data_IF_729537059305
#
_entry.id   IF_729537059305
#
_cell.length_a   1.000
_cell.length_b   1.000
_cell.length_c   1.000
_cell.angle_alpha   90.00
_cell.angle_beta   90.00
_cell.angle_gamma   90.00
#
_symmetry.space_group_name_H-M   'P 1'
#
loop_
_entity.id
_entity.type
_entity.pdbx_description
1 polymer ?
#
# COMPACT_ATOMS: atom_id res chain seq x y z
N UNK A 1 14.01 -18.11 -62.75
CA UNK A 1 14.78 -18.62 -61.45
C UNK A 1 14.48 -17.16 -60.41
N UNK A 2 13.64 -16.84 -59.85
CA UNK A 2 13.34 -15.31 -58.81
C UNK A 2 13.58 -16.26 -57.43
N UNK A 3 14.22 -15.91 -56.88
CA UNK A 3 14.95 -15.46 -55.52
C UNK A 3 14.20 -14.78 -54.86
N UNK A 4 13.42 -15.16 -54.34
CA UNK A 4 12.53 -14.64 -53.05
C UNK A 4 13.23 -14.74 -51.73
N UNK A 5 14.05 -13.20 -50.84
CA UNK A 5 14.77 -13.25 -50.10
C UNK A 5 13.58 -12.63 -48.79
N UNK A 6 13.40 -14.34 -47.97
CA UNK A 6 12.31 -13.85 -46.72
C UNK A 6 13.30 -13.07 -46.02
N UNK A 7 12.86 -11.67 -45.54
CA UNK A 7 13.22 -11.30 -44.47
C UNK A 7 12.74 -11.31 -43.24
N UNK A 8 13.36 -12.09 -42.35
CA UNK A 8 13.17 -12.53 -41.27
C UNK A 8 13.37 -11.22 -40.02
N UNK A 9 12.37 -10.62 -40.11
CA UNK A 9 11.93 -9.50 -38.60
C UNK A 9 11.76 -10.16 -37.76
N UNK A 10 13.07 -9.63 -36.94
CA UNK A 10 13.85 -10.56 -35.09
C UNK A 10 12.58 -9.48 -34.63
N UNK A 11 11.91 -9.68 -34.21
CA UNK A 11 11.15 -8.56 -32.99
C UNK A 11 12.06 -8.81 -31.97
N UNK A 12 12.83 -7.88 -31.53
CA UNK A 12 13.27 -8.20 -30.42
C UNK A 12 12.54 -7.13 -29.23
N UNK A 13 12.40 -8.80 -28.14
CA UNK A 13 11.72 -7.75 -27.13
C UNK A 13 12.58 -6.87 -26.22
N UNK A 14 12.07 -5.20 -26.16
CA UNK A 14 12.89 -4.56 -25.82
C UNK A 14 12.79 -4.79 -24.35
N UNK A 15 13.45 -5.61 -23.49
CA UNK A 15 13.22 -5.53 -21.95
C UNK A 15 13.03 -3.76 -21.64
N UNK A 16 12.34 -3.63 -21.11
CA UNK A 16 12.53 -2.04 -20.64
C UNK A 16 13.21 -2.62 -19.06
N UNK A 17 14.46 -1.25 -19.44
CA UNK A 17 15.37 -1.27 -17.93
C UNK A 17 14.19 -0.78 -16.41
N UNK A 18 14.19 -1.90 -15.60
CA UNK A 18 13.94 -1.58 -14.57
C UNK A 18 14.11 -0.18 -13.77
N UNK A 19 12.98 0.34 -14.04
CA UNK A 19 12.92 2.23 -12.83
C UNK A 19 13.87 2.03 -12.22
N UNK A 20 14.66 3.27 -11.57
CA UNK A 20 15.69 3.27 -10.62
C UNK A 20 14.97 3.45 -9.63
N UNK A 21 15.42 3.08 -8.43
CA UNK A 21 14.36 2.82 -7.12
C UNK A 21 14.52 4.71 -6.60
N UNK A 22 13.37 4.65 -5.75
CA UNK A 22 12.87 5.86 -5.41
C UNK A 22 12.67 6.05 -3.83
N UNK A 23 13.39 6.87 -3.13
CA UNK A 23 13.52 7.11 -1.63
C UNK A 23 13.48 8.38 -1.25
N UNK A 24 12.26 8.16 -0.24
CA UNK A 24 11.63 9.48 0.41
C UNK A 24 12.33 9.64 2.00
N UNK A 25 12.73 10.60 2.49
CA UNK A 25 12.07 11.02 4.02
C UNK A 25 12.12 12.30 3.83
N UNK A 26 11.31 12.71 4.59
CA UNK A 26 10.49 14.18 5.14
C UNK A 26 9.99 14.49 6.16
N UNK A 27 10.26 15.36 6.57
CA UNK A 27 9.80 15.97 8.06
C UNK A 27 8.78 16.69 7.56
N UNK A 28 7.51 16.28 7.94
CA UNK A 28 6.61 17.02 8.01
C UNK A 28 6.12 18.06 8.77
N UNK A 29 6.76 18.30 9.91
CA UNK A 29 6.24 19.25 10.89
C UNK A 29 7.84 20.58 10.39
N UNK A 30 8.90 20.50 9.85
CA UNK A 30 9.82 21.33 9.32
C UNK A 30 9.59 21.75 7.78
N UNK A 31 8.62 21.05 6.85
CA UNK A 31 8.22 21.13 5.67
C UNK A 31 9.44 20.91 4.87
N UNK A 32 10.55 20.07 5.82
CA UNK A 32 11.75 19.17 5.05
C UNK A 32 12.05 18.15 4.49
N UNK A 33 12.95 18.13 2.96
CA UNK A 33 13.07 16.63 2.29
C UNK A 33 14.51 16.46 2.68
N UNK A 34 14.51 15.14 4.13
CA UNK A 34 15.59 15.19 4.45
C UNK A 34 16.61 14.01 3.44
N UNK A 35 15.85 13.03 2.71
CA UNK A 35 16.34 12.15 1.79
C UNK A 35 15.62 12.17 0.22
N UNK A 36 15.80 12.32 -0.89
CA UNK A 36 14.87 12.50 -1.98
C UNK A 36 16.30 11.89 -2.96
N UNK A 37 15.15 11.21 -4.21
CA UNK A 37 16.08 10.42 -4.98
C UNK A 37 14.93 9.96 -5.90
N UNK A 38 15.28 10.19 -7.36
CA UNK A 38 13.96 9.81 -8.30
C UNK A 38 12.28 10.27 -8.08
N UNK A 39 12.02 11.52 -7.56
CA UNK A 39 11.05 11.80 -6.64
C UNK A 39 9.53 11.69 -7.80
N UNK A 40 9.91 12.35 -9.41
CA UNK A 40 9.39 12.99 -9.78
C UNK A 40 9.16 11.43 -11.07
N UNK A 41 9.52 10.34 -11.01
CA UNK A 41 9.46 9.04 -11.43
C UNK A 41 8.11 8.64 -11.42
N UNK A 42 7.05 8.74 -12.11
CA UNK A 42 5.46 7.91 -12.12
C UNK A 42 6.20 6.49 -12.26
N UNK A 43 5.47 5.72 -11.24
CA UNK A 43 5.76 4.35 -10.92
C UNK A 43 4.53 3.72 -10.76
N UNK A 44 4.50 2.34 -10.59
CA UNK A 44 3.28 1.48 -9.94
C UNK A 44 4.34 1.32 -8.10
N UNK A 45 2.52 1.82 -7.72
CA UNK A 45 3.22 1.52 -5.80
C UNK A 45 2.48 0.43 -5.52
N UNK A 46 1.67 -0.62 -6.10
CA UNK A 46 1.78 -1.87 -5.62
C UNK A 46 0.69 -1.98 -4.25
N UNK A 47 0.83 -2.55 -3.74
CA UNK A 47 -0.44 -2.37 -2.25
C UNK A 47 -0.50 -1.26 -1.63
N UNK A 48 0.20 -0.21 -1.86
CA UNK A 48 0.54 0.98 -1.00
C UNK A 48 -1.13 1.81 -1.26
N UNK A 49 -1.65 1.39 -2.54
CA UNK A 49 -2.77 1.62 -2.98
C UNK A 49 -3.89 1.40 -1.63
N UNK A 50 -3.90 0.11 -1.13
CA UNK A 50 -4.58 -0.16 -0.12
C UNK A 50 -5.02 0.88 0.69
N UNK A 51 -4.09 1.88 1.02
CA UNK A 51 -3.96 3.34 2.25
C UNK A 51 -5.49 4.38 1.21
N UNK A 52 -5.27 4.70 0.16
CA UNK A 52 -6.18 4.89 -0.72
C UNK A 52 -8.22 4.11 -0.40
N UNK A 53 -7.99 3.00 -0.57
CA UNK A 53 -9.15 2.26 -0.26
C UNK A 53 -9.45 2.37 0.85
N UNK A 54 -8.45 2.66 1.88
CA UNK A 54 -9.52 2.22 2.92
C UNK A 54 -9.69 3.70 3.81
N UNK A 55 -9.32 4.89 3.10
CA UNK A 55 -10.00 6.40 3.15
C UNK A 55 -11.01 6.09 2.46
N UNK A 56 -11.59 6.03 1.35
CA UNK A 56 -12.26 5.74 0.27
C UNK A 56 -13.51 5.12 0.90
N UNK A 57 -13.34 3.79 1.32
CA UNK A 57 -14.37 3.19 1.85
C UNK A 57 -14.78 3.53 3.41
N UNK A 58 -13.89 4.45 4.57
CA UNK A 58 -14.02 4.96 5.54
C UNK A 58 -14.60 6.51 5.71
N UNK A 59 -14.56 6.80 4.24
CA UNK A 59 -15.26 8.29 3.58
C UNK A 59 -16.76 8.10 3.48
N UNK A 60 -16.93 6.79 3.01
CA UNK A 60 -18.43 6.29 2.42
C UNK A 60 -19.03 6.01 3.75
N UNK A 61 -18.36 5.05 4.25
CA UNK A 61 -19.16 4.24 5.79
C UNK A 61 -18.19 4.19 6.77
N UNK A 62 -18.12 4.68 8.33
CA UNK A 62 -17.41 4.49 9.21
C UNK A 62 -17.86 2.91 10.15
N UNK A 63 -18.96 2.64 9.36
CA UNK A 63 -19.48 1.19 10.59
C UNK A 63 -18.34 0.14 10.30
N UNK A 64 -17.59 -0.34 10.73
CA UNK A 64 -17.31 -1.71 10.83
C UNK A 64 -17.77 -2.63 11.14
N UNK A 65 -18.87 -2.81 11.49
CA UNK A 65 -19.78 -3.91 12.07
C UNK A 65 -20.59 -4.47 10.79
N UNK A 66 -20.80 -3.21 10.12
CA UNK A 66 -21.45 -4.05 8.94
C UNK A 66 -20.88 -5.28 8.16
N UNK A 67 -21.57 -6.57 7.87
CA UNK A 67 -21.04 -7.64 7.50
C UNK A 67 -21.00 -7.45 5.62
N UNK A 68 -20.16 -8.11 5.38
CA UNK A 68 -20.15 -7.96 3.38
C UNK A 68 -19.42 -9.74 3.07
N UNK A 69 -19.72 -9.80 1.95
CA UNK A 69 -19.60 -11.39 1.29
C UNK A 69 -18.31 -10.72 0.98
N UNK A 70 -17.10 -12.19 1.14
CA UNK A 70 -16.11 -12.04 0.42
C UNK A 70 -16.36 -12.88 -0.50
N UNK A 71 -15.97 -12.70 -1.84
CA UNK A 71 -15.85 -13.69 -3.12
C UNK A 71 -14.96 -14.17 -3.47
N UNK A 72 -13.77 -14.12 -2.67
CA UNK A 72 -12.83 -15.26 -2.76
C UNK A 72 -11.85 -15.45 -3.92
N UNK A 73 -11.91 -14.79 -5.28
CA UNK A 73 -12.05 -14.39 -6.63
C UNK A 73 -10.34 -13.88 -6.79
N UNK A 74 -9.78 -13.24 -5.86
CA UNK A 74 -8.49 -12.61 -6.46
C UNK A 74 -7.08 -12.77 -5.51
N UNK A 75 -7.37 -13.75 -5.27
CA UNK A 75 -6.06 -14.44 -4.24
C UNK A 75 -6.15 -13.92 -2.88
N UNK A 76 -7.13 -14.06 -2.32
CA UNK A 76 -8.01 -13.38 -0.75
C UNK A 76 -7.15 -14.64 0.34
N UNK A 77 -6.93 -13.95 1.84
CA UNK A 77 -5.76 -14.64 2.70
C UNK A 77 -7.48 -15.37 2.89
N UNK A 78 -8.53 -14.23 3.25
CA UNK A 78 -9.92 -14.49 4.04
C UNK A 78 -10.35 -15.44 2.91
N UNK A 79 -10.78 -16.56 3.71
CA UNK A 79 -12.01 -17.86 3.22
C UNK A 79 -13.28 -17.33 2.64
N UNK A 80 -13.73 -17.74 2.00
CA UNK A 80 -15.18 -16.90 1.26
C UNK A 80 -15.96 -17.30 2.16
N UNK A 81 -16.82 -16.03 2.39
CA UNK A 81 -17.75 -16.03 3.64
C UNK A 81 -18.17 -14.69 3.84
N UNK A 82 -18.98 -14.71 5.50
CA UNK A 82 -19.06 -13.41 5.63
C UNK A 82 -18.36 -13.30 6.73
N UNK A 83 -18.00 -11.58 6.48
CA UNK A 83 -17.30 -10.73 7.33
C UNK A 83 -17.35 -9.67 7.49
N UNK A 84 -17.24 -8.91 9.28
CA UNK A 84 -17.65 -7.33 9.14
C UNK A 84 -16.42 -6.78 8.14
N UNK A 85 -17.09 -5.45 7.96
CA UNK A 85 -16.54 -4.55 7.18
C UNK A 85 -14.95 -4.54 8.35
N UNK A 86 -15.23 -4.17 9.26
CA UNK A 86 -13.11 -3.92 10.42
C UNK A 86 -12.33 -5.81 10.00
N UNK A 87 -13.20 -6.66 10.02
CA UNK A 87 -12.13 -8.08 9.62
C UNK A 87 -11.39 -7.69 8.19
N UNK A 88 -12.43 -7.16 7.34
CA UNK A 88 -12.07 -7.22 5.85
C UNK A 88 -11.25 -5.83 6.00
N UNK A 89 -11.28 -5.26 6.76
CA UNK A 89 -10.37 -3.62 6.84
C UNK A 89 -9.05 -4.03 7.48
N UNK A 90 -9.29 -4.87 8.47
CA UNK A 90 -8.01 -5.58 8.94
C UNK A 90 -6.53 -6.53 8.00
N UNK A 91 -7.62 -7.58 7.50
CA UNK A 91 -7.04 -8.40 6.74
C UNK A 91 -6.94 -7.53 5.44
N UNK A 92 -6.77 -6.38 4.90
CA UNK A 92 -6.88 -5.69 3.76
C UNK A 92 -5.40 -4.63 4.24
N UNK A 93 -5.08 -4.36 5.13
CA UNK A 93 -4.06 -2.95 5.91
C UNK A 93 -3.14 -4.20 6.58
N UNK A 94 -3.15 -4.90 7.21
CA UNK A 94 -2.27 -5.97 7.77
C UNK A 94 -1.70 -7.26 6.73
N UNK A 95 -2.58 -7.68 6.54
CA UNK A 95 -1.95 -8.46 5.48
C UNK A 95 -1.60 -8.53 4.19
N UNK A 96 -2.49 -7.30 3.80
CA UNK A 96 -2.55 -7.29 2.26
C UNK A 96 -3.52 -7.61 1.69
N UNK A 97 -4.38 -8.66 1.87
CA UNK A 97 -5.15 -9.30 0.78
C UNK A 97 -6.27 -8.59 0.22
N UNK A 98 -6.14 -9.17 -0.92
CA UNK A 98 -6.13 -8.13 -2.24
C UNK A 98 -7.82 -8.20 -2.66
N UNK A 99 -8.55 -9.62 -1.54
CA UNK A 99 -10.01 -9.69 -1.68
C UNK A 99 -10.66 -8.78 -1.17
N UNK A 100 -10.49 -8.96 0.00
CA UNK A 100 -10.69 -7.74 1.10
C UNK A 100 -10.81 -6.17 0.51
N UNK A 101 -9.90 -5.77 -0.44
CA UNK A 101 -10.11 -4.39 -1.40
C UNK A 101 -11.04 -5.02 -2.26
N UNK A 102 -11.46 -5.84 -3.17
CA UNK A 102 -11.99 -5.70 -3.91
C UNK A 102 -14.00 -5.72 -3.25
N UNK A 103 -13.39 -6.86 -2.18
CA UNK A 103 -14.90 -6.59 -1.38
C UNK A 103 -15.07 -5.38 -0.78
N UNK A 104 -14.30 -4.33 -0.21
CA UNK A 104 -14.58 -3.20 0.37
C UNK A 104 -15.19 -2.48 -0.73
N UNK A 105 -14.60 -2.25 -2.79
CA UNK A 105 -14.70 -1.98 -3.39
C UNK A 105 -16.45 -2.28 -4.05
N UNK A 106 -16.47 -3.25 -3.78
CA UNK A 106 -18.10 -3.67 -4.37
C UNK A 106 -19.33 -3.32 -3.19
N UNK A 107 -18.75 -3.21 -2.08
CA UNK A 107 -19.65 -2.84 -1.19
C UNK A 107 -20.15 -1.29 -1.29
N UNK A 108 -19.39 -0.68 -2.22
CA UNK A 108 -19.44 0.89 -2.29
C UNK A 108 -20.92 1.34 -2.82
N UNK A 109 -21.54 2.40 -2.56
CA UNK A 109 -22.60 2.96 -3.75
C UNK A 109 -22.45 2.63 -5.59
N UNK A 110 -23.07 2.02 -6.23
CA UNK A 110 -22.48 1.97 -7.50
C UNK A 110 -21.71 1.02 -7.64
N UNK A 111 -21.00 0.20 -6.57
CA UNK A 111 -20.33 -0.89 -7.05
C UNK A 111 -18.30 -0.21 -7.04
N UNK A 112 -18.01 -1.26 -7.55
CA UNK A 112 -16.21 -1.27 -8.18
C UNK A 112 -16.21 0.04 -9.15
N UNK A 113 -17.06 0.15 -9.91
CA UNK A 113 -16.70 1.41 -11.07
C UNK A 113 -16.56 2.79 -10.51
N UNK A 114 -17.71 3.08 -9.37
CA UNK A 114 -18.00 4.32 -8.65
C UNK A 114 -17.12 4.57 -7.58
N UNK A 115 -16.71 3.30 -6.77
CA UNK A 115 -15.26 2.91 -6.06
C UNK A 115 -13.97 3.57 -6.28
N UNK A 116 -14.40 3.25 -7.69
CA UNK A 116 -12.10 3.04 -8.65
C UNK A 116 -12.60 4.85 -8.54
N UNK A 117 -13.71 5.62 -9.44
CA UNK A 117 -13.78 6.82 -9.58
C UNK A 117 -14.14 7.82 -8.30
N UNK A 118 -14.39 7.32 -7.52
CA UNK A 118 -13.80 7.97 -5.70
C UNK A 118 -12.29 7.61 -5.38
N UNK A 119 -11.62 6.65 -6.15
CA UNK A 119 -10.46 6.68 -5.53
C UNK A 119 -9.50 7.72 -6.52
N UNK A 120 -9.71 8.02 -7.70
CA UNK A 120 -9.02 8.98 -8.05
C UNK A 120 -9.62 10.78 -8.17
N UNK A 121 -10.85 10.44 -7.61
CA UNK A 121 -11.58 11.90 -7.12
C UNK A 121 -10.43 12.38 -6.32
N UNK A 122 -10.27 11.28 -5.28
CA UNK A 122 -9.79 11.57 -3.73
C UNK A 122 -8.11 12.08 -4.20
N UNK A 123 -7.70 11.34 -5.05
CA UNK A 123 -6.20 11.54 -5.73
C UNK A 123 -6.10 13.17 -5.73
N UNK A 124 -7.12 13.22 -6.78
CA UNK A 124 -6.97 14.80 -7.47
C UNK A 124 -7.22 16.00 -5.70
N UNK A 125 -8.08 15.34 -5.34
CA UNK A 125 -8.04 16.20 -4.02
C UNK A 125 -7.02 16.59 -3.03
N UNK A 126 -6.23 15.26 -2.96
CA UNK A 126 -4.65 15.13 -2.30
C UNK A 126 -3.93 15.90 -3.00
N UNK A 127 -4.14 16.30 -4.18
CA UNK A 127 -3.07 16.66 -4.89
C UNK A 127 -1.83 15.78 -5.71
N UNK A 128 -2.48 14.76 -5.45
CA UNK A 128 -1.30 13.36 -5.95
C UNK A 128 -0.49 13.98 -7.36
N UNK A 129 0.41 14.09 -7.71
CA UNK A 129 0.88 14.56 -9.02
C UNK A 129 0.84 12.72 -9.87
N UNK A 130 0.23 12.80 -11.16
CA UNK A 130 0.15 11.52 -11.80
C UNK A 130 -0.24 10.35 -11.39
N UNK A 131 -0.98 10.75 -10.56
CA UNK A 131 -2.08 9.41 -9.92
C UNK A 131 -2.90 8.85 -11.25
N UNK A 132 -2.91 7.57 -11.03
CA UNK A 132 -4.15 6.91 -10.96
C UNK A 132 -4.39 5.74 -10.46
N UNK A 133 -5.31 5.33 -10.15
CA UNK A 133 -5.81 3.67 -9.96
C UNK A 133 -6.62 3.59 -10.59
N UNK A 134 -6.05 1.81 -11.14
CA UNK A 134 -6.65 0.86 -12.05
C UNK A 134 -7.40 -0.43 -11.18
N UNK A 135 -7.40 -0.25 -9.64
CA UNK A 135 -7.95 -1.40 -9.05
C UNK A 135 -7.95 -0.76 -7.28
N UNK A 136 -8.84 -1.71 -6.69
CA UNK A 136 -8.23 -1.41 -5.30
C UNK A 136 -7.32 -1.60 -4.05
N UNK A 137 -6.53 -2.99 -4.85
CA UNK A 137 -5.96 -3.98 -4.75
C UNK A 137 -4.29 -3.18 -4.73
N UNK A 138 -3.97 -2.46 -5.53
CA UNK A 138 -2.44 -2.81 -6.70
C UNK A 138 -1.90 -3.34 -6.98
N UNK A 139 -2.92 -4.19 -7.69
CA UNK A 139 -2.07 -5.45 -8.37
C UNK A 139 -2.74 -4.39 -10.19
N UNK A 140 -3.33 -3.56 -10.17
CA UNK A 140 -2.94 -3.72 -11.66
C UNK A 140 -2.06 -2.90 -11.66
N UNK A 141 -0.88 -2.74 -12.56
CA UNK A 141 0.24 -2.06 -13.09
C UNK A 141 -0.49 -0.19 -13.41
N UNK A 142 -0.87 0.25 -13.42
CA UNK A 142 -1.61 1.38 -13.91
C UNK A 142 -2.31 1.89 -12.55
N UNK A 143 -2.05 1.09 -11.33
CA UNK A 143 -1.87 2.20 -9.88
C UNK A 143 -0.72 2.61 -9.67
N UNK A 144 -0.49 3.98 -10.54
CA UNK A 144 0.76 4.88 -10.41
C UNK A 144 0.59 6.12 -9.65
N UNK A 145 2.10 6.62 -8.90
CA UNK A 145 2.20 7.99 -8.85
C UNK A 145 3.45 8.46 -8.92
N UNK A 146 4.18 9.58 -8.23
CA UNK A 146 5.24 9.85 -8.23
C UNK A 146 5.60 9.86 -6.42
N UNK A 147 6.44 9.79 -5.70
CA UNK A 147 7.08 9.98 -4.78
C UNK A 147 6.06 10.81 -3.98
N UNK A 148 6.07 12.03 -4.43
CA UNK A 148 5.24 13.09 -3.42
C UNK A 148 4.06 12.61 -3.62
N UNK A 149 3.20 11.63 -4.57
CA UNK A 149 1.34 11.18 -4.47
C UNK A 149 1.61 10.44 -3.34
N UNK A 150 2.50 9.35 -3.13
CA UNK A 150 2.86 8.67 -2.07
C UNK A 150 3.17 9.73 -0.62
N UNK A 151 3.61 10.73 -0.74
CA UNK A 151 3.88 11.21 0.49
C UNK A 151 2.58 11.37 0.67
N UNK A 152 2.00 12.30 0.41
CA UNK A 152 0.59 12.82 0.06
C UNK A 152 -0.43 12.09 0.63
N UNK A 153 -0.52 10.81 0.17
CA UNK A 153 -1.52 9.02 0.52
C UNK A 153 -0.91 8.98 1.84
N UNK A 154 0.27 8.96 2.48
CA UNK A 154 0.45 8.19 3.59
C UNK A 154 0.40 9.41 4.88
N UNK A 155 0.16 11.01 4.65
CA UNK A 155 -0.09 12.30 5.38
C UNK A 155 -1.47 12.08 5.30
N UNK A 156 -2.70 12.25 4.19
CA UNK A 156 -3.66 11.88 4.43
C UNK A 156 -4.46 11.25 5.20
N UNK A 157 -3.74 9.23 5.13
CA UNK A 157 -4.17 8.29 5.71
C UNK A 157 -3.74 8.68 7.39
N UNK A 158 -3.12 9.27 7.72
CA UNK A 158 -2.67 9.08 8.77
C UNK A 158 -3.47 10.03 9.85
N UNK A 159 -4.38 10.87 9.22
CA UNK A 159 -5.13 11.97 9.58
C UNK A 159 -6.82 10.58 9.85
N UNK A 160 -6.86 9.28 9.59
CA UNK A 160 -7.88 8.15 9.81
C UNK A 160 -7.35 7.91 11.40
N UNK A 161 -7.90 7.60 12.25
CA UNK A 161 -8.01 6.85 13.52
C UNK A 161 -7.83 5.14 13.21
N UNK A 162 -8.87 5.02 12.07
CA UNK A 162 -8.59 3.79 12.10
C UNK A 162 -7.79 2.97 11.27
N UNK A 163 -7.17 3.61 9.94
CA UNK A 163 -6.16 3.51 9.45
C UNK A 163 -4.56 3.02 10.54
N UNK A 164 -5.12 4.13 11.11
CA UNK A 164 -3.27 4.37 12.15
C UNK A 164 -3.21 3.31 13.09
N UNK A 165 -4.61 3.13 13.60
CA UNK A 165 -4.56 1.74 14.53
C UNK A 165 -4.45 0.30 14.01
N UNK A 166 -5.28 0.08 12.78
CA UNK A 166 -5.25 -1.05 11.98
C UNK A 166 -3.92 -1.59 11.56
N UNK A 167 -3.00 -0.40 10.70
CA UNK A 167 -2.30 -0.19 9.62
C UNK A 167 -0.76 -0.81 11.06
N UNK A 168 -0.90 -0.92 11.66
CA UNK A 168 0.33 -0.63 12.87
C UNK A 168 0.33 -2.29 13.65
N UNK A 169 -0.80 -2.75 13.71
CA UNK A 169 -1.03 -4.03 14.85
C UNK A 169 -0.35 -4.86 13.64
N UNK A 170 0.77 -5.34 15.21
CA UNK A 170 1.62 -6.94 14.58
C UNK A 170 1.10 -8.15 13.75
N UNK A 171 -0.32 -8.26 14.17
CA UNK A 171 -1.14 -9.18 13.74
C UNK A 171 -2.77 -9.00 13.96
N UNK A 172 -3.80 -9.50 13.39
CA UNK A 172 -4.75 -9.65 13.57
C UNK A 172 -5.44 -11.26 13.67
N UNK A 173 -6.18 -11.68 14.65
CA UNK A 173 -6.38 -12.86 14.87
C UNK A 173 -8.67 -12.90 14.78
N UNK A 174 -8.56 -13.74 14.03
CA UNK A 174 -10.44 -13.78 13.54
C UNK A 174 -10.67 -15.48 14.23
N UNK A 175 -11.63 -15.46 14.40
CA UNK A 175 -12.93 -16.83 14.46
C UNK A 175 -13.43 -16.97 13.19
N UNK A 176 -13.28 -18.13 12.17
CA UNK A 176 -13.77 -18.06 11.67
C UNK A 176 -14.44 -19.65 11.49
N UNK A 177 -16.46 -19.22 11.71
CA UNK A 177 -17.13 -20.65 11.30
C UNK A 177 -17.04 -21.01 10.62
N UNK A 178 -16.56 -22.32 10.27
CA UNK A 178 -16.70 -22.97 9.07
C UNK A 178 -17.73 -24.38 9.26
N UNK A 179 -19.03 -24.16 8.49
CA UNK A 179 -19.99 -25.41 9.24
C UNK A 179 -20.13 -25.61 10.92
N UNK A 180 -19.68 -26.38 11.50
CA UNK A 180 -19.52 -26.39 12.88
C UNK A 180 -18.73 -26.41 13.48
N UNK A 181 -17.25 -26.14 13.26
CA UNK A 181 -16.31 -26.11 13.25
C UNK A 181 -15.64 -24.62 13.39
N UNK A 182 -14.89 -24.00 14.77
CA UNK A 182 -14.22 -22.64 14.49
C UNK A 182 -12.80 -23.07 14.54
N UNK A 183 -12.48 -22.18 13.56
CA UNK A 183 -11.23 -22.40 13.09
C UNK A 183 -10.60 -20.61 13.40
N UNK A 184 -9.65 -20.63 13.96
CA UNK A 184 -8.33 -19.21 13.75
C UNK A 184 -7.66 -18.97 12.55
N UNK A 185 -7.91 -17.81 12.12
CA UNK A 185 -7.23 -17.01 11.01
C UNK A 185 -6.35 -16.29 11.67
N UNK A 186 -4.95 -16.61 11.72
CA UNK A 186 -3.87 -15.71 11.84
C UNK A 186 -3.51 -14.62 10.83
N UNK A 187 -3.28 -13.67 10.90
CA UNK A 187 -2.81 -12.06 9.82
C UNK A 187 -1.73 -12.01 10.38
N UNK A 188 -0.93 -11.98 10.59
CA UNK A 188 0.75 -11.33 10.31
C UNK A 188 0.61 -9.73 9.73
N UNK A 189 1.29 -8.80 9.81
CA UNK A 189 1.32 -7.80 9.07
C UNK A 189 2.68 -8.21 8.53
N UNK A 190 2.74 -7.39 6.98
CA UNK A 190 3.23 -7.63 6.07
C UNK A 190 4.46 -6.49 6.06
N UNK A 191 4.72 -5.98 7.24
CA UNK A 191 6.23 -4.80 8.06
C UNK A 191 6.10 -5.17 9.60
N UNK A 192 6.12 -6.39 9.68
CA UNK A 192 6.05 -6.89 11.37
C UNK A 192 7.67 -6.37 12.03
N UNK A 193 8.47 -7.06 11.04
CA UNK A 193 9.98 -6.79 11.39
C UNK A 193 10.23 -5.51 12.08
N UNK A 194 9.71 -4.08 11.33
CA UNK A 194 10.04 -2.88 11.96
C UNK A 194 9.18 -2.25 12.47
N UNK A 195 7.51 -3.24 12.89
CA UNK A 195 6.54 -2.32 13.76
C UNK A 195 7.30 -4.09 15.37
N UNK A 196 8.29 -4.59 15.25
CA UNK A 196 9.10 -5.16 16.41
C UNK A 196 9.74 -4.68 17.01
N UNK A 197 10.33 -3.88 16.03
CA UNK A 197 11.43 -2.95 16.56
C UNK A 197 11.86 -1.19 16.83
N UNK A 198 10.67 -1.21 16.31
CA UNK A 198 9.63 0.76 16.52
C UNK A 198 8.80 0.88 16.70
N UNK A 199 8.39 1.48 17.53
CA UNK A 199 7.00 1.83 18.48
C UNK A 199 6.45 2.94 17.63
N UNK A 200 6.92 3.35 17.13
CA UNK A 200 6.62 4.72 16.84
C UNK A 200 6.50 5.11 15.34
N UNK A 201 5.84 4.10 14.70
CA UNK A 201 4.95 3.84 13.64
C UNK A 201 4.01 3.80 14.05
N UNK A 202 3.54 5.17 13.41
CA UNK A 202 1.90 5.54 13.19
C UNK A 202 0.94 5.02 12.12
N UNK A 203 1.77 5.13 10.89
CA UNK A 203 0.71 4.22 9.63
C UNK A 203 2.18 3.77 8.89
N UNK A 204 1.67 2.73 8.57
CA UNK A 204 2.57 1.23 7.46
C UNK A 204 1.64 0.66 6.41
N UNK A 205 2.58 0.55 5.23
CA UNK A 205 1.97 -0.35 4.18
C UNK A 205 3.46 -0.56 3.24
N UNK A 206 2.95 -2.25 3.04
CA UNK A 206 4.17 -2.81 2.18
C UNK A 206 3.30 -3.34 0.87
N UNK A 207 4.37 -2.93 0.03
CA UNK A 207 3.73 -3.09 -1.34
C UNK A 207 4.84 -4.12 -2.32
N UNK A 208 4.17 -5.06 -3.52
CA UNK A 208 5.19 -5.65 -4.36
C UNK A 208 3.94 -6.09 -5.58
N UNK A 209 4.97 -5.99 -6.12
CA UNK A 209 4.06 -6.39 -7.92
C UNK A 209 5.76 -6.62 -8.47
N UNK A 210 5.76 -7.17 -9.84
CA UNK A 210 6.62 -7.53 -10.63
C UNK A 210 7.40 -6.19 -11.30
N UNK A 211 6.25 -5.13 -11.66
CA UNK A 211 6.94 -3.78 -11.96
C UNK A 211 7.04 -2.77 -10.96
N UNK A 212 6.37 -3.37 -9.59
CA UNK A 212 6.52 -2.15 -9.17
C UNK A 212 7.97 -2.46 -8.13
N UNK A 213 8.00 -3.61 -7.91
CA UNK A 213 9.22 -3.88 -6.99
C UNK A 213 9.05 -3.72 -5.80
N UNK A 214 9.69 -4.04 -4.83
CA UNK A 214 9.37 -4.26 -3.40
C UNK A 214 9.47 -2.19 -3.18
N UNK A 215 8.11 -2.29 -1.99
CA UNK A 215 7.95 -0.94 -2.23
C UNK A 215 7.41 -0.47 -0.51
N UNK A 216 7.55 0.01 0.28
CA UNK A 216 7.26 1.01 1.65
C UNK A 216 6.97 2.23 1.54
N UNK A 217 5.71 2.55 2.82
CA UNK A 217 5.36 3.92 3.07
C UNK A 217 4.81 3.35 4.61
N UNK A 218 5.58 4.55 5.21
CA UNK A 218 5.15 4.99 6.55
C UNK A 218 5.08 6.09 7.19
N UNK A 219 4.35 6.53 8.32
CA UNK A 219 4.70 7.45 8.77
C UNK A 219 5.04 7.18 10.28
N UNK A 220 5.71 8.12 10.96
CA UNK A 220 6.52 8.13 11.89
C UNK A 220 6.71 9.51 12.76
N UNK A 221 6.08 9.26 13.88
CA UNK A 221 6.25 10.40 14.77
C UNK A 221 7.04 10.04 16.19
N UNK A 222 8.10 10.74 16.25
CA UNK A 222 9.00 10.65 17.04
C UNK A 222 9.82 12.43 17.39
N UNK A 223 10.09 13.09 18.76
CA UNK A 223 10.09 14.19 19.58
C UNK A 223 8.98 15.18 18.92
N UNK A 224 7.99 14.96 19.14
CA UNK A 224 7.03 16.02 18.65
C UNK A 224 7.07 16.11 17.14
N UNK A 225 7.48 15.19 16.10
CA UNK A 225 7.75 16.09 14.58
C UNK A 225 7.28 14.71 14.03
N UNK A 226 6.54 14.72 12.77
CA UNK A 226 5.91 13.86 11.89
C UNK A 226 7.08 13.52 10.69
N UNK A 227 7.75 12.17 10.35
CA UNK A 227 8.57 12.02 9.50
C UNK A 227 7.55 11.44 8.77
N UNK A 228 7.68 11.24 6.78
CA UNK A 228 6.75 10.29 6.39
C UNK A 228 8.40 9.48 5.58
N UNK A 229 8.36 8.08 5.30
CA UNK A 229 8.99 7.55 4.65
C UNK A 229 8.64 6.96 3.41
N UNK A 230 9.05 6.46 2.62
CA UNK A 230 8.76 6.28 1.25
C UNK A 230 9.75 5.56 0.35
N UNK A 231 9.67 4.14 0.20
CA UNK A 231 10.47 3.34 -0.42
C UNK A 231 9.92 2.42 -1.26
N UNK A 232 10.38 2.81 -2.96
CA UNK A 232 9.55 2.01 -4.26
C UNK A 232 11.06 1.67 -5.00
N UNK A 233 10.21 0.26 -5.59
CA UNK A 233 11.52 -0.29 -6.37
C UNK A 233 12.48 -0.83 -5.77
N UNK A 234 12.64 -1.28 -4.91
CA UNK A 234 13.78 -2.08 -3.63
C UNK A 234 13.64 -3.37 -4.42
N UNK A 235 15.06 -4.09 -4.76
CA UNK A 235 15.29 -5.12 -5.80
C UNK A 235 14.81 -6.42 -4.53
N UNK A 236 14.65 -6.24 -3.53
CA UNK A 236 13.93 -7.31 -2.54
C UNK A 236 13.58 -6.90 -0.93
N UNK A 237 13.17 -7.80 -0.59
CA UNK A 237 12.70 -7.69 1.00
C UNK A 237 13.80 -7.13 1.48
N UNK A 238 15.08 -7.72 1.82
CA UNK A 238 16.02 -7.50 2.27
C UNK A 238 16.45 -5.77 2.28
N UNK A 239 16.91 -5.92 1.15
CA UNK A 239 16.83 -4.23 0.59
C UNK A 239 16.20 -2.93 1.27
N UNK A 240 14.91 -3.08 0.84
CA UNK A 240 13.36 -2.46 1.64
C UNK A 240 13.54 -2.73 2.72
N UNK A 241 14.24 -3.65 3.69
CA UNK A 241 14.11 -3.27 5.19
C UNK A 241 15.60 -2.42 5.89
N UNK A 242 16.89 -2.88 5.13
CA UNK A 242 17.93 -2.36 5.30
C UNK A 242 17.89 -0.82 4.66
N UNK A 243 17.38 -0.23 4.27
CA UNK A 243 17.35 0.88 3.58
C UNK A 243 16.19 1.86 4.82
N UNK A 244 15.10 1.22 5.05
CA UNK A 244 14.05 1.92 5.92
C UNK A 244 14.72 1.72 7.69
N UNK A 245 15.47 0.68 7.69
CA UNK A 245 16.30 0.72 9.02
C UNK A 245 17.31 1.86 8.98
N UNK A 246 17.98 2.00 8.47
CA UNK A 246 19.57 2.77 8.24
C UNK A 246 18.30 4.42 7.89
N UNK A 247 17.13 4.56 8.06
CA UNK A 247 16.76 5.59 7.60
C UNK A 247 16.39 6.10 9.16
N UNK A 248 15.92 5.48 9.93
CA UNK A 248 14.87 5.25 11.41
C UNK A 248 16.45 5.45 12.17
N UNK A 249 16.79 4.57 12.25
CA UNK A 249 18.58 4.74 12.93
C UNK A 249 19.41 6.20 12.83
N UNK A 250 19.21 6.47 11.94
CA UNK A 250 20.57 7.25 11.28
C UNK A 250 19.61 9.34 11.62
N UNK A 251 18.55 9.02 10.86
CA UNK A 251 17.67 10.34 11.02
C UNK A 251 16.80 10.50 11.87
N UNK A 252 16.21 9.45 12.86
CA UNK A 252 14.77 9.65 13.34
C UNK A 252 15.37 9.79 15.14
N UNK A 253 15.51 8.22 15.08
CA UNK A 253 15.97 7.82 16.41
C UNK A 253 17.31 8.03 17.03
N UNK A 254 17.81 8.54 16.47
CA UNK A 254 19.49 9.62 16.77
C UNK A 254 19.52 11.22 17.39
N UNK A 255 17.83 11.86 16.99
CA UNK A 255 17.79 13.07 17.60
C UNK A 255 17.81 13.09 19.02
N UNK A 256 17.68 12.67 19.78
CA UNK A 256 17.35 12.91 21.00
C UNK A 256 18.84 12.64 21.57
N UNK A 257 19.66 12.61 21.05
CA UNK A 257 21.14 12.51 21.73
C UNK A 257 22.29 14.02 21.23
N UNK A 258 21.27 14.64 20.24
CA UNK A 258 22.64 16.00 20.11
C UNK A 258 21.66 17.25 20.62
#
# INVERSE_FOLDING_TARGET
>A
MTRFLLLMLVCGSVWAKPLPQSVLLYNDTTGHHLIQSNADTVRPIASITKLMTAMVTLDYDKDLTRTLKSAGKVGGILPRGTWTRGEVMHAMLIRSDNDAAETLAADYPGGRSAFLAAMNAKAILLNMPNANFGDPSGLDSKNVTTLLGVKRLLLASSEYPIIREISVKKQALFDHRFKKKIRKIELPNTNKELLFEFDNIVVTKTGLTNPAGWCLGMVVEQGGQKYVIVILGARNKLERLKIAKEIMYNNITDTDLR
#
